data_IF_639995396763
#
_entry.id   IF_639995396763
#
_cell.length_a   1.000
_cell.length_b   1.000
_cell.length_c   1.000
_cell.angle_alpha   90.00
_cell.angle_beta   90.00
_cell.angle_gamma   90.00
#
_symmetry.space_group_name_H-M   'P 1'
#
loop_
_entity.id
_entity.type
_entity.pdbx_description
1 polymer ?
#
# COMPACT_ATOMS: atom_id res chain seq x y z
N UNK A 1 -3.53 -56.28 32.31
CA UNK A 1 -4.62 -55.60 31.64
C UNK A 1 -4.39 -54.53 30.85
N UNK A 2 -3.65 -54.77 29.65
CA UNK A 2 -2.45 -54.30 28.65
C UNK A 2 -3.59 -53.69 27.59
N UNK A 3 -4.30 -52.80 27.25
CA UNK A 3 -4.95 -52.12 26.56
C UNK A 3 -4.41 -52.29 25.14
N UNK A 4 -4.21 -53.00 24.08
CA UNK A 4 -3.72 -52.90 23.17
C UNK A 4 -4.40 -51.61 22.02
N UNK A 5 -4.64 -50.77 21.89
CA UNK A 5 -5.19 -50.26 21.59
C UNK A 5 -5.10 -50.92 19.56
N UNK A 6 -6.06 -50.91 18.79
CA UNK A 6 -5.77 -51.44 17.41
C UNK A 6 -4.92 -50.20 16.62
N UNK A 7 -4.25 -50.75 15.84
CA UNK A 7 -3.11 -49.54 14.81
C UNK A 7 -4.09 -48.91 14.27
N UNK A 8 -5.13 -49.34 13.37
CA UNK A 8 -6.54 -48.69 13.14
C UNK A 8 -7.02 -47.57 13.79
N UNK A 9 -6.45 -47.20 15.13
CA UNK A 9 -7.58 -46.10 15.98
C UNK A 9 -5.76 -44.79 15.68
N UNK A 10 -4.71 -45.44 16.08
CA UNK A 10 -3.74 -44.42 15.94
C UNK A 10 -3.47 -43.60 14.75
N UNK A 11 -3.84 -44.35 13.62
CA UNK A 11 -3.67 -43.78 12.54
C UNK A 11 -5.02 -43.10 11.94
N UNK A 12 -5.82 -43.02 12.77
CA UNK A 12 -7.17 -42.08 12.71
C UNK A 12 -6.90 -40.95 13.53
N UNK A 13 -6.81 -41.25 14.87
CA UNK A 13 -5.69 -39.85 15.72
C UNK A 13 -4.85 -38.90 15.15
N UNK A 14 -4.09 -39.64 14.79
CA UNK A 14 -3.05 -38.76 13.74
C UNK A 14 -3.62 -38.19 12.62
N UNK A 15 -4.04 -38.63 11.85
CA UNK A 15 -5.06 -38.34 10.54
C UNK A 15 -5.46 -36.79 11.12
N UNK A 16 -6.53 -36.89 12.24
CA UNK A 16 -7.41 -35.93 13.25
C UNK A 16 -6.23 -34.65 13.46
N UNK A 17 -5.07 -35.06 14.38
CA UNK A 17 -4.57 -34.01 15.04
C UNK A 17 -3.78 -32.81 13.61
N UNK A 18 -3.58 -33.99 12.23
CA UNK A 18 -2.31 -33.41 11.39
C UNK A 18 -4.40 -32.45 10.26
N UNK A 19 -5.28 -32.47 10.78
CA UNK A 19 -6.37 -31.65 10.24
C UNK A 19 -6.51 -30.77 11.08
N UNK A 20 -6.55 -30.68 12.34
CA UNK A 20 -6.36 -29.45 13.38
C UNK A 20 -5.38 -28.72 13.22
N UNK A 21 -4.47 -29.20 13.09
CA UNK A 21 -2.61 -28.17 12.83
C UNK A 21 -3.35 -27.41 11.35
N UNK A 22 -3.87 -28.18 10.01
CA UNK A 22 -3.75 -27.00 9.05
C UNK A 22 -4.58 -26.49 9.11
N UNK A 23 -6.12 -26.92 10.09
CA UNK A 23 -7.28 -25.44 10.24
C UNK A 23 -6.49 -24.71 10.87
N UNK A 24 -5.74 -24.90 12.17
CA UNK A 24 -4.77 -24.03 13.11
C UNK A 24 -4.30 -23.18 12.33
N UNK A 25 -3.18 -23.08 11.10
CA UNK A 25 -2.02 -22.66 10.65
C UNK A 25 -2.87 -21.44 9.53
N UNK A 26 -4.10 -22.24 8.79
CA UNK A 26 -4.89 -21.11 7.85
C UNK A 26 -5.74 -20.28 8.66
N UNK A 27 -6.26 -20.78 10.05
CA UNK A 27 -6.92 -19.82 10.93
C UNK A 27 -5.59 -18.52 10.91
N UNK A 28 -4.69 -18.68 11.79
CA UNK A 28 -3.53 -17.76 11.81
C UNK A 28 -2.65 -17.14 10.45
N UNK A 29 -2.97 -18.14 9.60
CA UNK A 29 -2.69 -16.76 7.78
C UNK A 29 -4.16 -15.93 7.76
N UNK A 30 -5.07 -16.10 8.07
CA UNK A 30 -5.73 -15.45 7.78
C UNK A 30 -6.17 -14.17 9.00
N UNK A 31 -5.71 -14.44 10.13
CA UNK A 31 -5.41 -13.55 10.99
C UNK A 31 -4.21 -12.88 10.55
N UNK A 32 -3.58 -13.05 10.06
CA UNK A 32 -2.34 -12.42 9.76
C UNK A 32 -2.43 -11.26 8.32
N UNK A 33 -3.57 -12.08 7.34
CA UNK A 33 -3.73 -11.26 6.65
C UNK A 33 -4.77 -10.32 7.01
N UNK A 34 -5.69 -10.32 7.52
CA UNK A 34 -6.92 -9.35 8.17
C UNK A 34 -5.67 -8.26 9.51
N UNK A 35 -5.30 -8.60 9.95
CA UNK A 35 -4.38 -7.46 10.31
C UNK A 35 -3.17 -7.07 9.57
N UNK A 36 -2.66 -7.23 8.96
CA UNK A 36 -1.98 -6.72 7.60
C UNK A 36 -3.01 -5.41 6.86
N UNK A 37 -4.50 -6.14 6.43
CA UNK A 37 -5.00 -5.49 5.51
C UNK A 37 -5.71 -4.67 6.74
N UNK A 38 -6.20 -4.50 8.08
CA UNK A 38 -6.45 -3.93 8.87
C UNK A 38 -5.19 -2.80 8.78
N UNK A 39 -3.79 -2.62 9.19
CA UNK A 39 -2.67 -2.02 9.29
C UNK A 39 -2.70 -1.17 8.05
N UNK A 40 -2.83 -1.86 6.78
CA UNK A 40 -2.72 -1.25 5.66
C UNK A 40 -3.91 -0.07 5.48
N UNK A 41 -4.86 -0.73 5.83
CA UNK A 41 -6.60 0.38 6.00
C UNK A 41 -6.08 1.76 6.83
N UNK A 42 -5.52 1.23 7.92
CA UNK A 42 -5.72 2.26 8.79
C UNK A 42 -4.62 3.31 8.11
N UNK A 43 -3.74 3.01 8.29
CA UNK A 43 -2.35 3.81 7.50
C UNK A 43 -2.88 4.32 6.22
N UNK A 44 -2.99 3.70 5.29
CA UNK A 44 -3.95 4.30 3.96
C UNK A 44 -5.17 5.42 4.83
N UNK A 45 -6.29 5.52 5.37
CA UNK A 45 -6.66 5.76 5.80
C UNK A 45 -6.54 7.04 6.62
N UNK A 46 -5.36 7.50 7.35
CA UNK A 46 -4.76 8.13 7.90
C UNK A 46 -3.77 9.22 6.83
N UNK A 47 -3.16 8.52 6.09
CA UNK A 47 -2.81 9.40 4.96
C UNK A 47 -4.02 10.50 3.90
N UNK A 48 -4.64 9.87 3.53
CA UNK A 48 -5.97 10.13 2.91
C UNK A 48 -6.61 11.41 4.07
N UNK A 49 -6.68 11.27 5.40
CA UNK A 49 -7.25 12.43 5.75
C UNK A 49 -6.04 13.36 6.06
N UNK A 50 -4.98 12.98 6.36
CA UNK A 50 -4.01 14.09 6.45
C UNK A 50 -3.77 14.74 4.84
N UNK A 51 -4.01 14.55 3.91
CA UNK A 51 -3.69 14.93 2.79
C UNK A 51 -5.11 15.89 2.33
N UNK A 52 -6.54 15.45 2.60
CA UNK A 52 -7.67 16.22 2.97
C UNK A 52 -6.95 18.07 3.69
N UNK A 53 -7.00 17.44 5.30
CA UNK A 53 -7.00 18.21 5.53
C UNK A 53 -5.44 19.14 5.72
N UNK A 54 -4.26 18.57 4.74
CA UNK A 54 -3.28 19.90 4.57
C UNK A 54 -3.80 20.72 3.27
N UNK A 55 -4.75 20.24 2.17
CA UNK A 55 -5.30 20.76 1.19
C UNK A 55 -6.18 21.96 1.66
N UNK A 56 -7.08 22.11 2.64
CA UNK A 56 -8.09 22.71 3.47
C UNK A 56 -7.26 23.75 4.32
N UNK A 57 -5.82 23.08 4.88
CA UNK A 57 -5.10 24.20 5.57
C UNK A 57 -4.63 25.38 4.48
N UNK A 58 -3.84 24.64 3.44
CA UNK A 58 -3.34 25.19 2.28
C UNK A 58 -4.30 26.47 1.78
N UNK A 59 -5.67 26.23 1.23
CA UNK A 59 -6.99 26.82 0.95
C UNK A 59 -7.24 28.00 1.82
N UNK A 60 -7.06 27.58 3.36
CA UNK A 60 -7.46 29.21 4.23
C UNK A 60 -5.70 29.93 4.26
N UNK A 61 -4.86 29.15 4.22
CA UNK A 61 -3.47 30.03 4.25
C UNK A 61 -3.14 30.89 3.11
N UNK A 62 -3.91 30.33 1.76
CA UNK A 62 -4.08 31.15 0.80
C UNK A 62 -5.05 32.63 0.83
N UNK A 63 -5.97 32.15 1.12
CA UNK A 63 -7.10 33.11 1.26
C UNK A 63 -6.42 34.00 2.63
N UNK A 64 -5.89 33.73 3.40
CA UNK A 64 -5.37 34.70 4.11
C UNK A 64 -4.38 35.63 3.54
N UNK A 65 -3.31 35.15 2.72
CA UNK A 65 -1.78 35.58 1.99
C UNK A 65 -2.60 36.40 0.71
N UNK A 66 -4.01 36.25 0.30
CA UNK A 66 -4.36 37.00 -0.22
C UNK A 66 -5.49 37.79 0.12
N UNK A 67 -5.90 37.97 1.56
CA UNK A 67 -6.52 39.38 2.32
C UNK A 67 -5.45 40.28 3.19
N UNK A 68 -4.59 39.44 3.79
CA UNK A 68 -3.21 39.83 4.22
C UNK A 68 -2.12 40.94 3.19
N UNK A 69 -2.16 40.34 1.87
CA UNK A 69 -1.67 41.34 1.02
C UNK A 69 -2.53 42.37 0.45
N UNK A 70 -3.71 42.30 0.48
CA UNK A 70 -4.84 42.97 0.18
C UNK A 70 -4.76 44.04 0.91
N UNK A 71 -4.21 44.13 2.24
CA UNK A 71 -4.21 45.20 2.97
C UNK A 71 -3.03 46.59 2.32
N UNK A 72 -1.89 45.76 1.48
CA UNK A 72 -0.56 46.73 1.43
C UNK A 72 -0.74 46.89 0.07
N UNK A 73 -1.31 46.20 -1.02
CA UNK A 73 -0.93 46.20 -2.83
C UNK A 73 -2.49 45.95 -3.07
N UNK A 74 -3.76 46.22 -2.70
CA UNK A 74 -4.77 45.99 -3.10
C UNK A 74 -5.52 44.55 -3.31
N UNK A 75 -6.64 43.72 -3.26
CA UNK A 75 -6.84 42.79 -3.71
C UNK A 75 -6.76 42.36 -4.90
N UNK A 76 -7.15 42.77 -5.98
CA UNK A 76 -6.72 42.51 -7.37
C UNK A 76 -4.88 41.98 -7.56
N UNK A 77 -4.28 42.99 -7.15
CA UNK A 77 -3.12 42.76 -7.41
C UNK A 77 -2.31 41.51 -6.58
N UNK A 78 -2.80 41.65 -5.41
CA UNK A 78 -2.75 40.21 -4.16
C UNK A 78 -2.86 39.48 -4.85
N UNK A 79 -4.08 39.21 -5.47
CA UNK A 79 -4.39 38.12 -6.40
C UNK A 79 -3.43 37.57 -7.85
N UNK A 80 -3.15 38.56 -7.91
CA UNK A 80 -2.14 38.16 -9.28
C UNK A 80 -1.30 37.65 -8.68
N UNK A 81 -0.09 38.20 -7.93
CA UNK A 81 1.21 37.76 -7.30
C UNK A 81 0.52 36.84 -6.52
N UNK A 82 -0.38 35.75 -6.13
CA UNK A 82 -0.38 34.64 -5.21
C UNK A 82 -0.30 33.37 -6.28
N UNK A 83 -1.24 33.88 -7.13
CA UNK A 83 -1.60 33.11 -8.22
C UNK A 83 -0.22 32.63 -9.01
N UNK A 84 0.62 33.88 -8.78
CA UNK A 84 2.08 33.44 -9.61
C UNK A 84 3.21 32.35 -8.52
N UNK A 85 3.14 32.73 -7.52
CA UNK A 85 3.73 32.36 -6.37
C UNK A 85 3.01 30.90 -5.78
N UNK A 86 1.91 30.25 -6.64
CA UNK A 86 1.30 28.70 -6.36
C UNK A 86 1.69 28.12 -7.77
N UNK A 87 1.61 28.72 -8.89
CA UNK A 87 1.99 28.16 -10.22
C UNK A 87 3.21 27.99 -10.09
N UNK A 88 4.21 28.91 -9.52
CA UNK A 88 5.70 28.31 -9.03
C UNK A 88 5.65 27.20 -8.20
N UNK A 89 5.28 26.85 -6.96
CA UNK A 89 5.31 26.08 -6.39
C UNK A 89 4.43 24.91 -6.94
N UNK A 90 3.64 24.74 -7.61
CA UNK A 90 2.63 23.55 -7.80
C UNK A 90 4.09 23.21 -9.27
N UNK A 91 4.44 23.92 -10.24
CA UNK A 91 5.43 23.30 -11.45
C UNK A 91 6.73 22.97 -10.88
N UNK A 92 7.07 23.23 -9.33
CA UNK A 92 8.33 22.54 -8.42
C UNK A 92 8.12 21.51 -8.17
N UNK A 93 6.38 21.25 -7.55
CA UNK A 93 5.73 19.90 -7.27
C UNK A 93 5.69 18.94 -8.25
N UNK A 94 5.21 18.96 -9.10
CA UNK A 94 5.01 18.58 -10.96
C UNK A 94 6.47 17.80 -10.94
N UNK A 95 6.92 18.83 -11.49
CA UNK A 95 8.99 18.40 -11.39
C UNK A 95 9.44 17.66 -10.88
N UNK A 96 9.20 17.82 -9.28
CA UNK A 96 10.26 16.65 -8.25
C UNK A 96 9.48 15.20 -8.06
N UNK A 97 7.42 15.79 -8.08
CA UNK A 97 7.17 14.72 -8.61
C UNK A 97 7.05 13.63 -9.18
N UNK A 98 7.15 14.44 -10.90
CA UNK A 98 7.60 13.75 -12.28
C UNK A 98 8.89 12.68 -12.14
N UNK A 99 9.81 13.49 -11.41
CA UNK A 99 11.64 13.36 -11.36
C UNK A 99 11.10 11.85 -10.13
N UNK A 100 10.19 11.56 -9.02
CA UNK A 100 10.41 10.88 -7.96
C UNK A 100 10.15 9.31 -9.29
N UNK A 101 8.54 9.43 -9.26
CA UNK A 101 7.96 8.89 -10.50
C UNK A 101 8.73 7.85 -11.53
N UNK A 102 9.72 9.03 -11.72
CA UNK A 102 10.77 8.05 -12.99
C UNK A 102 11.73 7.16 -11.93
N UNK A 103 11.81 7.58 -11.06
CA UNK A 103 13.20 6.46 -10.15
C UNK A 103 12.79 5.50 -9.73
N UNK A 104 11.13 5.59 -9.35
CA UNK A 104 10.55 4.11 -9.34
C UNK A 104 10.76 2.98 -10.62
N UNK A 105 11.67 2.73 -10.63
CA UNK A 105 11.81 1.42 -11.62
C UNK A 105 11.28 0.93 -10.46
N UNK A 106 9.94 0.30 -11.12
CA UNK A 106 9.35 -0.77 -10.99
C UNK A 106 10.16 -2.48 -10.14
N UNK A 107 9.58 -2.51 -8.88
CA UNK A 107 10.23 -3.55 -8.21
C UNK A 107 11.27 -4.79 -9.43
N UNK A 108 12.30 -4.51 -9.46
CA UNK A 108 12.40 -5.24 -11.01
C UNK A 108 12.71 -6.99 -10.28
N UNK A 109 12.90 -6.77 -9.18
CA UNK A 109 13.61 -8.17 -8.17
C UNK A 109 12.16 -9.49 -8.46
N UNK A 110 10.88 -8.40 -7.90
CA UNK A 110 9.46 -9.30 -7.66
C UNK A 110 9.55 -9.84 -9.27
N UNK A 111 9.43 -8.66 -10.42
CA UNK A 111 8.86 -8.95 -11.60
C UNK A 111 9.89 -9.97 -11.88
N UNK A 112 11.00 -10.23 -11.78
CA UNK A 112 12.14 -11.39 -12.55
C UNK A 112 12.03 -12.43 -11.47
N UNK A 113 11.71 -12.35 -10.05
CA UNK A 113 10.99 -13.67 -9.90
C UNK A 113 10.36 -14.36 -10.14
N UNK A 114 8.72 -13.49 -10.48
CA UNK A 114 7.83 -14.33 -11.09
C UNK A 114 7.85 -14.57 -12.51
N UNK A 115 9.05 -14.00 -13.04
CA UNK A 115 8.95 -14.55 -14.06
C UNK A 115 10.39 -15.64 -14.71
N UNK A 116 11.15 -16.14 -13.21
CA UNK A 116 11.92 -17.10 -13.22
C UNK A 116 10.47 -18.61 -13.29
N UNK A 117 10.03 -18.44 -12.26
CA UNK A 117 8.89 -19.00 -11.56
C UNK A 117 7.88 -19.57 -12.85
N UNK A 118 7.46 -18.30 -13.97
CA UNK A 118 6.46 -18.87 -14.70
C UNK A 118 7.73 -19.66 -15.76
N UNK A 119 9.16 -19.18 -16.04
CA UNK A 119 9.54 -20.15 -16.98
C UNK A 119 10.04 -21.29 -16.75
N UNK A 120 10.10 -21.55 -15.75
CA UNK A 120 10.50 -23.24 -14.86
C UNK A 120 8.98 -23.80 -14.82
N UNK A 121 7.70 -23.34 -15.51
CA UNK A 121 6.51 -23.91 -14.91
C UNK A 121 6.15 -24.41 -16.52
N UNK A 122 6.74 -23.70 -17.41
CA UNK A 122 7.11 -24.56 -19.15
C UNK A 122 7.34 -25.39 -19.48
N UNK A 123 6.23 -26.44 -20.15
CA UNK A 123 7.10 -27.85 -20.02
C UNK A 123 7.55 -27.64 -21.27
N UNK A 124 8.60 -28.10 -21.13
CA UNK A 124 9.72 -28.81 -22.58
C UNK A 124 9.02 -29.95 -22.75
N UNK A 125 8.19 -29.21 -23.91
CA UNK A 125 7.39 -30.14 -25.22
C UNK A 125 8.14 -31.06 -26.18
N UNK A 126 8.94 -31.84 -25.00
CA UNK A 126 9.83 -33.30 -25.79
C UNK A 126 9.31 -33.41 -27.29
N UNK A 127 10.22 -33.03 -28.01
CA UNK A 127 10.10 -33.35 -29.63
C UNK A 127 10.29 -34.85 -29.28
N UNK A 128 9.19 -35.42 -30.28
CA UNK A 128 9.22 -36.73 -30.84
C UNK A 128 9.29 -38.00 -29.92
#
# INVERSE_FOLDING_TARGET
MTDRRPLTTLVGDISSDVQELVHEEIALAKAEVRQSARNAAVGGGLFIAAGLTAVLALFFLALAAWWGLGLLIGNALSGLVLAVVLLVIAGIAVGVGVRRVRRVKGAPRTVESVRGLARSFTPERSRR
#
